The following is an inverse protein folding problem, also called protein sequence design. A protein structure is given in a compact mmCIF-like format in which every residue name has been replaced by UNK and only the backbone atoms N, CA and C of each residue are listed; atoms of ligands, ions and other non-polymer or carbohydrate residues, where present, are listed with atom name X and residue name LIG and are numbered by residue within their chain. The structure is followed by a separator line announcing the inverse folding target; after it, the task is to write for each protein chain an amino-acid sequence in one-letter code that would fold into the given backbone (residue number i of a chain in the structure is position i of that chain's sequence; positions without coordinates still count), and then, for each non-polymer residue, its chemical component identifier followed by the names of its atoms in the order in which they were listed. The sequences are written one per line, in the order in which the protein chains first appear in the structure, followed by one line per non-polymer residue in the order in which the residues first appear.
data_IF_609687428031
#
_entry.id   IF_609687428031
#
_cell.length_a   1.000
_cell.length_b   1.000
_cell.length_c   1.000
_cell.angle_alpha   90.00
_cell.angle_beta   90.00
_cell.angle_gamma   90.00
#
_symmetry.space_group_name_H-M   'P 1'
#
loop_
_entity.id
_entity.type
_entity.pdbx_description
1 polymer ?
#
# COMPACT_ATOMS: atom_id res chain seq x y z
N UNK A 1 -5.25 0.72 2.60
CA UNK A 1 -4.60 2.08 2.58
C UNK A 1 -4.22 2.09 4.19
N UNK A 2 -2.42 2.26 4.40
CA UNK A 2 -1.76 2.40 5.10
C UNK A 2 -1.83 1.17 6.05
N UNK A 3 -0.74 -0.18 5.81
CA UNK A 3 -0.21 -0.87 7.14
C UNK A 3 1.20 -1.33 6.74
N UNK A 4 1.83 -0.33 6.51
CA UNK A 4 3.72 -0.22 6.23
C UNK A 4 4.25 0.74 6.91
N UNK A 5 3.78 1.24 8.44
CA UNK A 5 4.73 1.87 9.08
C UNK A 5 4.95 1.51 10.41
N UNK A 6 4.82 0.29 10.83
CA UNK A 6 5.54 -0.61 11.62
C UNK A 6 7.13 -0.93 11.85
N UNK A 7 7.90 -0.25 11.81
CA UNK A 7 9.49 -0.53 11.81
C UNK A 7 10.12 1.08 12.31
N UNK A 8 10.74 0.58 13.49
CA UNK A 8 11.70 1.77 14.07
C UNK A 8 10.87 3.12 14.78
N UNK A 9 10.73 2.77 16.33
CA UNK A 9 11.29 3.93 17.28
C UNK A 9 10.79 3.16 18.36
N UNK A 10 12.05 2.48 18.84
CA UNK A 10 12.16 2.11 20.52
C UNK A 10 13.80 3.13 21.39
N UNK A 11 13.44 4.02 21.50
CA UNK A 11 14.41 4.79 21.71
C UNK A 11 14.90 4.36 23.41
N UNK A 12 16.67 4.52 23.23
CA UNK A 12 16.80 4.85 24.89
C UNK A 12 16.10 5.75 26.02
N UNK A 13 16.27 5.04 26.92
CA UNK A 13 16.28 5.64 28.44
C UNK A 13 16.08 5.15 29.57
N UNK A 14 16.86 4.74 30.62
CA UNK A 14 16.71 4.24 31.60
C UNK A 14 17.97 4.74 32.75
N UNK A 15 18.59 5.29 32.98
CA UNK A 15 19.91 5.87 34.23
C UNK A 15 18.78 5.40 35.68
N UNK A 16 19.52 4.59 36.36
CA UNK A 16 18.88 4.74 37.86
C UNK A 16 20.59 4.23 38.18
N UNK A 17 20.90 5.66 38.85
CA UNK A 17 22.41 5.47 39.99
C UNK A 17 21.81 5.91 41.06
N UNK A 18 21.38 4.43 42.33
CA UNK A 18 21.18 4.91 43.63
C UNK A 18 22.56 5.67 44.14
N UNK A 19 22.35 6.59 44.98
CA UNK A 19 23.11 7.33 46.17
C UNK A 19 22.68 7.19 47.48
N UNK A 20 23.63 5.77 47.57
CA UNK A 20 23.75 5.27 49.40
C UNK A 20 24.16 6.97 50.09
N UNK A 21 23.51 7.68 50.55
CA UNK A 21 23.66 8.26 52.60
C UNK A 21 24.33 6.96 53.43
N UNK A 22 25.47 7.21 54.15
CA UNK A 22 25.65 6.85 55.29
C UNK A 22 26.73 7.47 55.79
N UNK A 23 26.75 8.70 57.00
CA UNK A 23 27.68 8.57 57.97
C UNK A 23 28.98 8.33 58.01
N UNK A 24 29.77 9.68 58.13
CA UNK A 24 31.48 9.19 58.94
C UNK A 24 32.08 10.65 58.88
N UNK A 25 31.94 11.11 60.71
CA UNK A 25 32.77 11.78 60.91
C UNK A 25 34.44 11.53 61.38
N UNK A 26 34.96 12.69 61.50
CA UNK A 26 36.16 12.56 61.78
C UNK A 26 36.85 14.07 61.84
N UNK A 27 37.08 14.53 63.28
CA UNK A 27 37.57 15.43 63.55
C UNK A 27 39.32 15.70 63.41
N UNK A 28 40.09 16.44 62.53
CA UNK A 28 41.13 17.00 63.17
C UNK A 28 42.21 18.03 61.98
N UNK A 29 43.04 18.97 62.60
CA UNK A 29 43.90 19.55 62.45
C UNK A 29 44.33 20.20 61.25
N UNK A 30 44.13 21.59 61.32
CA UNK A 30 44.52 22.71 60.66
C UNK A 30 46.10 22.50 60.86
N UNK A 31 46.97 22.42 59.58
CA UNK A 31 48.43 22.30 59.72
C UNK A 31 48.83 23.89 58.51
N UNK A 32 48.54 24.96 58.79
CA UNK A 32 48.95 26.09 58.09
C UNK A 32 50.37 26.11 57.16
N UNK A 33 49.59 25.95 56.12
CA UNK A 33 50.62 25.68 55.01
C UNK A 33 50.80 26.72 54.13
N UNK A 34 52.37 27.26 54.26
CA UNK A 34 52.76 28.54 53.42
C UNK A 34 52.21 28.25 52.06
N UNK A 35 51.27 28.70 51.35
CA UNK A 35 50.98 28.58 50.05
C UNK A 35 52.23 30.22 49.36
N UNK A 36 52.92 29.58 48.51
CA UNK A 36 53.41 30.54 47.42
C UNK A 36 52.31 31.06 46.73
N UNK A 37 51.95 32.56 46.38
CA UNK A 37 51.01 33.20 45.31
C UNK A 37 51.63 32.40 44.11
N UNK A 38 51.01 31.16 43.16
CA UNK A 38 51.01 31.21 41.70
C UNK A 38 50.24 31.93 41.32
N UNK A 39 50.79 33.36 40.38
CA UNK A 39 49.73 34.10 39.29
C UNK A 39 48.82 33.06 38.67
N UNK A 40 47.58 32.69 38.55
CA UNK A 40 46.88 32.44 37.75
C UNK A 40 46.64 33.03 36.87
N UNK A 41 46.84 32.27 35.19
CA UNK A 41 46.65 33.55 34.06
C UNK A 41 45.22 34.01 33.99
N UNK A 42 44.69 34.50 33.10
CA UNK A 42 43.26 35.11 33.54
C UNK A 42 42.53 34.34 32.59
N UNK A 43 41.94 33.91 32.78
CA UNK A 43 40.35 32.67 32.67
C UNK A 43 40.22 33.20 30.46
N UNK A 44 40.63 32.24 29.98
CA UNK A 44 40.32 32.11 28.88
C UNK A 44 39.25 32.11 28.43
N UNK A 45 38.58 33.52 27.86
CA UNK A 45 36.94 32.98 27.24
C UNK A 45 36.65 32.15 26.43
N UNK A 46 35.74 31.09 26.72
CA UNK A 46 35.42 30.30 25.96
C UNK A 46 35.05 30.69 24.51
N UNK A 47 35.18 30.47 23.77
CA UNK A 47 35.18 30.56 22.15
C UNK A 47 34.02 30.21 21.93
N UNK A 48 33.00 31.06 21.96
CA UNK A 48 31.55 30.66 21.97
C UNK A 48 31.44 29.82 20.55
N UNK A 49 31.71 28.66 20.59
CA UNK A 49 30.71 27.56 19.77
C UNK A 49 29.94 28.24 19.32
N UNK A 50 29.77 28.44 17.73
CA UNK A 50 28.54 29.22 17.15
C UNK A 50 27.97 27.83 16.73
N UNK A 51 26.89 27.65 17.99
CA UNK A 51 25.76 26.24 17.88
C UNK A 51 25.06 26.73 17.14
N UNK A 52 25.33 26.34 15.62
CA UNK A 52 24.38 26.82 14.13
C UNK A 52 22.96 26.03 14.62
N UNK A 53 22.16 27.03 14.99
CA UNK A 53 20.44 27.70 15.24
C UNK A 53 19.89 27.38 13.60
N UNK A 54 20.08 26.07 13.03
CA UNK A 54 19.45 26.06 11.82
C UNK A 54 17.87 26.99 12.11
N UNK A 55 17.42 27.77 11.21
CA UNK A 55 16.42 28.61 11.81
C UNK A 55 15.43 28.28 10.97
N UNK A 56 14.12 28.17 11.18
CA UNK A 56 13.01 27.43 11.11
C UNK A 56 12.67 27.03 9.48
N UNK A 57 13.12 28.24 8.66
CA UNK A 57 13.19 27.85 7.21
C UNK A 57 14.25 26.94 6.57
N UNK A 58 15.37 27.10 7.36
CA UNK A 58 16.35 25.73 6.99
C UNK A 58 15.51 24.49 6.94
N UNK A 59 15.26 23.91 8.30
CA UNK A 59 14.43 22.71 8.39
C UNK A 59 13.44 23.06 7.27
N UNK A 60 12.64 23.90 7.17
CA UNK A 60 11.41 23.76 5.87
C UNK A 60 12.00 23.48 4.75
N UNK A 61 13.07 24.17 4.20
CA UNK A 61 14.17 24.14 2.87
C UNK A 61 14.74 22.32 2.47
N UNK A 62 15.17 21.98 4.03
CA UNK A 62 15.46 20.42 3.76
C UNK A 62 14.30 19.64 3.59
N UNK A 63 12.75 20.00 4.27
CA UNK A 63 12.48 18.86 4.39
C UNK A 63 11.29 18.92 3.04
N UNK A 64 11.52 19.40 1.79
CA UNK A 64 10.95 19.46 1.11
C UNK A 64 11.12 18.65 -0.31
N UNK A 65 13.14 18.69 0.02
CA UNK A 65 13.57 17.50 -1.01
C UNK A 65 13.51 16.32 -0.19
N UNK A 66 13.52 15.96 1.36
CA UNK A 66 13.41 14.80 1.89
C UNK A 66 12.00 14.42 1.46
N UNK A 67 10.99 14.77 1.76
CA UNK A 67 9.73 13.80 1.55
C UNK A 67 9.75 13.86 0.01
N UNK A 68 9.97 15.31 -1.02
CA UNK A 68 9.52 14.77 -2.19
C UNK A 68 10.84 13.47 -2.94
N UNK A 69 11.80 13.01 -2.11
CA UNK A 69 12.66 12.02 -2.27
C UNK A 69 11.74 10.58 -1.93
N UNK A 70 11.19 10.60 -0.65
CA UNK A 70 10.60 9.69 -0.21
C UNK A 70 9.13 9.52 -0.93
N UNK A 71 8.98 10.21 -1.16
CA UNK A 71 7.28 10.24 -1.57
C UNK A 71 7.66 9.28 -3.40
N UNK A 72 9.08 10.08 -4.15
CA UNK A 72 9.18 10.03 -5.07
C UNK A 72 9.57 7.92 -5.50
N UNK A 73 10.44 7.71 -4.37
CA UNK A 73 10.92 6.05 -3.70
C UNK A 73 9.80 5.64 -3.73
N UNK A 74 8.36 5.88 -3.29
CA UNK A 74 7.18 5.16 -2.95
C UNK A 74 6.68 4.46 -4.17
N UNK A 75 6.21 5.97 -4.91
CA UNK A 75 5.77 5.82 -6.18
C UNK A 75 6.52 4.66 -6.91
N UNK A 76 7.91 4.68 -7.33
CA UNK A 76 8.43 3.76 -8.06
C UNK A 76 7.88 2.59 -7.36
N UNK A 77 8.26 2.34 -6.60
CA UNK A 77 7.92 0.93 -5.68
C UNK A 77 7.01 0.66 -5.88
N UNK A 78 5.84 1.68 -5.75
CA UNK A 78 4.28 1.17 -5.81
C UNK A 78 3.94 0.59 -7.23
N UNK A 79 4.51 1.33 -8.24
CA UNK A 79 4.59 1.50 -9.66
C UNK A 79 4.96 -0.49 -10.13
N UNK A 80 6.37 -0.37 -9.42
CA UNK A 80 7.02 -1.57 -9.64
C UNK A 80 5.88 -2.58 -9.18
N UNK A 81 5.21 -2.76 -7.80
CA UNK A 81 3.87 -3.71 -7.72
C UNK A 81 3.20 -4.17 -8.35
N UNK A 82 2.41 -2.31 -8.87
CA UNK A 82 1.42 -2.97 -9.71
C UNK A 82 1.93 -3.60 -11.45
N UNK A 83 2.96 -3.24 -11.46
CA UNK A 83 3.63 -3.83 -12.99
C UNK A 83 3.57 -5.68 -12.94
N UNK A 84 4.33 -5.64 -11.96
CA UNK A 84 4.70 -7.23 -11.06
C UNK A 84 3.19 -8.18 -10.80
N UNK A 85 2.07 -7.48 -10.56
CA UNK A 85 0.90 -7.81 -10.30
C UNK A 85 0.02 -8.08 -11.80
N UNK A 86 0.40 -6.96 -13.09
CA UNK A 86 -0.18 -7.14 -14.01
C UNK A 86 0.79 -8.33 -15.24
N UNK A 87 2.02 -8.40 -14.88
CA UNK A 87 2.79 -9.51 -15.49
C UNK A 87 2.73 -11.02 -14.70
N UNK A 88 2.17 -10.99 -13.61
CA UNK A 88 1.47 -12.37 -13.22
C UNK A 88 0.12 -12.61 -14.05
N UNK A 89 -0.51 -11.48 -13.84
CA UNK A 89 -1.77 -12.29 -14.38
C UNK A 89 -1.89 -12.22 -15.93
N UNK A 90 -0.95 -11.79 -16.40
CA UNK A 90 -0.46 -11.82 -18.20
C UNK A 90 0.13 -13.26 -18.30
N UNK A 91 0.88 -13.76 -17.59
CA UNK A 91 1.61 -15.06 -17.37
C UNK A 91 0.76 -16.06 -17.50
N UNK A 92 -0.14 -16.13 -16.43
CA UNK A 92 -1.36 -17.18 -16.15
C UNK A 92 -2.27 -17.08 -17.55
N UNK A 93 -3.09 -15.99 -18.09
CA UNK A 93 -3.64 -15.88 -19.62
C UNK A 93 -2.80 -16.28 -20.32
N UNK A 94 -1.51 -16.27 -20.72
CA UNK A 94 -0.71 -17.25 -21.54
C UNK A 94 -0.69 -18.72 -21.52
N UNK A 95 -1.05 -19.03 -20.38
CA UNK A 95 -1.37 -20.92 -20.23
C UNK A 95 -2.27 -21.07 -20.94
N UNK A 96 -1.55 -22.02 -21.54
CA UNK A 96 -2.89 -23.58 -22.04
C UNK A 96 -3.97 -23.59 -21.43
N UNK A 97 -5.25 -23.64 -21.78
CA UNK A 97 -6.50 -23.94 -21.41
C UNK A 97 -6.79 -25.21 -20.71
N UNK A 98 -7.02 -25.32 -19.67
CA UNK A 98 -6.73 -26.30 -18.82
C UNK A 98 -8.26 -27.26 -18.56
N UNK A 99 -8.99 -28.28 -18.45
CA UNK A 99 -10.07 -28.48 -18.06
C UNK A 99 -10.33 -28.19 -16.63
N UNK A 100 -11.38 -27.73 -15.89
CA UNK A 100 -11.68 -27.96 -14.40
C UNK A 100 -11.65 -28.74 -13.53
N UNK A 101 -10.94 -29.20 -12.45
CA UNK A 101 -10.95 -29.98 -11.93
C UNK A 101 -11.85 -30.54 -11.08
N UNK A 102 -11.94 -31.83 -10.89
CA UNK A 102 -13.38 -32.51 -9.81
C UNK A 102 -13.30 -32.00 -8.37
N UNK A 103 -12.08 -31.32 -8.15
CA UNK A 103 -11.84 -30.91 -6.94
C UNK A 103 -12.25 -29.32 -6.74
N UNK A 104 -12.97 -28.72 -6.04
CA UNK A 104 -13.09 -27.41 -6.46
C UNK A 104 -12.32 -26.61 -5.58
N UNK A 105 -11.54 -26.91 -4.45
CA UNK A 105 -10.65 -26.35 -3.88
C UNK A 105 -9.19 -26.50 -4.09
N UNK A 106 -8.97 -26.77 -5.69
CA UNK A 106 -7.85 -26.40 -6.42
C UNK A 106 -7.87 -25.36 -7.23
N UNK A 107 -9.49 -24.56 -7.44
CA UNK A 107 -9.99 -23.68 -7.85
C UNK A 107 -8.90 -21.86 -7.89
N UNK A 108 -8.64 -21.90 -6.34
CA UNK A 108 -7.97 -20.83 -6.13
C UNK A 108 -6.96 -20.30 -6.83
N UNK A 109 -5.88 -21.67 -7.37
CA UNK A 109 -4.69 -21.53 -7.89
C UNK A 109 -4.94 -21.16 -9.33
N UNK A 110 -6.34 -21.97 -9.83
CA UNK A 110 -6.44 -21.38 -11.11
C UNK A 110 -7.05 -20.39 -11.26
N UNK A 111 -7.15 -18.79 -10.50
CA UNK A 111 -7.45 -17.87 -10.54
C UNK A 111 -6.52 -16.99 -12.07
N UNK A 112 -7.46 -16.83 -13.21
CA UNK A 112 -7.29 -16.04 -14.42
C UNK A 112 -6.65 -16.66 -15.36
N UNK A 113 -6.87 -18.04 -15.30
CA UNK A 113 -6.46 -19.37 -15.54
C UNK A 113 -7.37 -19.68 -17.29
N UNK A 114 -7.00 -19.85 -18.57
CA UNK A 114 -8.10 -20.36 -19.44
C UNK A 114 -8.31 -21.66 -18.95
N UNK A 115 -10.07 -22.03 -18.82
CA UNK A 115 -10.07 -23.45 -18.86
C UNK A 115 -11.15 -23.45 -20.01
N UNK A 116 -11.17 -24.93 -20.28
CA UNK A 116 -12.58 -25.61 -21.17
C UNK A 116 -12.90 -26.31 -20.83
N UNK A 117 -14.76 -25.71 -20.86
CA UNK A 117 -15.74 -26.70 -20.29
C UNK A 117 -17.07 -27.20 -21.63
N UNK A 118 -17.44 -28.26 -21.19
CA UNK A 118 -18.46 -28.45 -21.95
C UNK A 118 -19.78 -28.88 -20.95
N UNK A 119 -21.20 -28.26 -21.69
CA UNK A 119 -22.40 -28.12 -20.84
C UNK A 119 -23.63 -27.16 -21.67
N UNK A 120 -24.57 -27.17 -20.95
CA UNK A 120 -25.10 -26.05 -21.61
C UNK A 120 -26.02 -24.83 -20.56
N UNK A 121 -25.79 -23.52 -21.43
CA UNK A 121 -26.08 -22.94 -20.58
C UNK A 121 -27.70 -22.47 -20.10
N UNK A 122 -27.92 -22.17 -18.88
CA UNK A 122 -29.63 -22.48 -18.42
C UNK A 122 -30.00 -20.28 -18.50
N UNK A 123 -30.49 -20.80 -19.94
CA UNK A 123 -30.92 -18.90 -19.99
C UNK A 123 -32.13 -18.38 -19.40
N UNK A 124 -32.85 -19.08 -18.64
CA UNK A 124 -33.83 -18.86 -17.66
C UNK A 124 -33.91 -18.15 -16.82
N UNK A 125 -32.58 -18.32 -16.07
CA UNK A 125 -31.74 -18.05 -14.93
C UNK A 125 -30.24 -16.87 -15.18
N UNK A 126 -30.90 -16.06 -16.70
CA UNK A 126 -30.09 -14.84 -16.86
C UNK A 126 -29.62 -13.43 -16.10
N UNK A 127 -28.81 -13.20 -15.52
CA UNK A 127 -28.81 -12.19 -14.63
C UNK A 127 -27.94 -10.95 -14.89
N UNK A 128 -28.50 -9.42 -14.82
CA UNK A 128 -28.34 -8.61 -15.34
C UNK A 128 -27.52 -8.20 -14.60
N UNK A 129 -26.14 -7.76 -14.47
CA UNK A 129 -25.89 -6.79 -13.13
C UNK A 129 -25.73 -5.05 -13.60
N UNK A 130 -25.87 -4.12 -13.11
CA UNK A 130 -27.08 -2.74 -13.88
C UNK A 130 -25.66 -2.06 -13.18
N UNK A 131 -26.22 -0.53 -13.06
CA UNK A 131 -25.43 -0.09 -14.46
C UNK A 131 -23.74 0.02 -14.24
N UNK A 132 -23.11 -0.49 -15.80
CA UNK A 132 -22.02 -0.74 -15.76
C UNK A 132 -21.64 0.37 -16.73
N UNK A 133 -20.35 1.00 -16.07
CA UNK A 133 -19.93 1.58 -17.77
C UNK A 133 -18.92 0.83 -18.65
N UNK A 134 -19.27 1.21 -19.96
CA UNK A 134 -18.87 0.57 -20.92
C UNK A 134 -17.11 0.81 -20.86
N UNK A 135 -16.36 -0.28 -20.69
CA UNK A 135 -14.19 -0.28 -20.59
C UNK A 135 -14.23 -0.20 -22.05
N UNK A 136 -13.97 0.52 -23.12
CA UNK A 136 -13.22 0.52 -23.85
C UNK A 136 -11.66 0.65 -24.02
N UNK A 137 -10.86 -0.47 -24.72
CA UNK A 137 -9.51 -0.38 -24.65
C UNK A 137 -8.76 1.02 -23.94
N UNK A 138 -8.72 0.80 -22.32
CA UNK A 138 -7.69 2.06 -22.18
C UNK A 138 -8.13 2.68 -21.72
N UNK A 139 -9.28 3.41 -22.35
CA UNK A 139 -9.80 4.37 -22.08
C UNK A 139 -11.31 4.45 -20.71
N UNK A 140 -10.40 4.97 -19.93
CA UNK A 140 -10.76 5.76 -18.29
C UNK A 140 -11.87 6.35 -18.54
N UNK A 141 -11.82 7.48 -20.00
CA UNK A 141 -13.19 8.41 -19.85
C UNK A 141 -14.37 8.00 -19.57
N UNK A 142 -14.88 6.75 -19.65
CA UNK A 142 -16.33 6.79 -19.60
C UNK A 142 -16.59 6.70 -17.82
N UNK A 143 -15.66 6.92 -17.36
CA UNK A 143 -15.82 6.69 -15.78
C UNK A 143 -15.77 8.13 -14.97
N UNK A 144 -16.50 8.92 -14.74
CA UNK A 144 -16.90 9.74 -13.93
C UNK A 144 -16.30 11.09 -13.77
N UNK A 145 -15.75 11.84 -14.86
CA UNK A 145 -15.09 13.11 -15.15
C UNK A 145 -16.27 14.08 -14.36
N UNK A 146 -16.04 15.50 -14.02
CA UNK A 146 -16.85 16.28 -13.59
C UNK A 146 -17.51 16.57 -15.01
N UNK A 147 -17.13 16.52 -15.86
CA UNK A 147 -17.52 17.01 -16.99
C UNK A 147 -18.43 15.63 -18.34
N UNK A 148 -17.95 14.72 -17.88
CA UNK A 148 -18.48 13.18 -18.38
C UNK A 148 -19.75 13.15 -18.98
N UNK A 149 -20.04 13.90 -20.35
CA UNK A 149 -21.74 13.73 -21.21
C UNK A 149 -21.25 12.44 -21.20
N UNK A 150 -22.92 12.13 -21.22
CA UNK A 150 -23.41 10.75 -21.97
C UNK A 150 -24.03 10.06 -21.44
N UNK A 151 -25.63 9.72 -21.19
CA UNK A 151 -26.06 8.68 -21.25
C UNK A 151 -25.89 7.56 -21.87
N UNK A 152 -25.13 7.28 -22.75
CA UNK A 152 -24.55 6.50 -23.90
C UNK A 152 -23.86 5.54 -23.14
N UNK A 153 -23.14 5.34 -22.42
CA UNK A 153 -22.24 4.76 -21.87
C UNK A 153 -22.77 3.87 -20.65
N UNK A 154 -23.90 3.95 -20.63
CA UNK A 154 -24.26 3.09 -19.30
C UNK A 154 -24.98 1.67 -19.65
N UNK A 155 -24.65 0.58 -19.18
CA UNK A 155 -25.05 -0.66 -20.10
C UNK A 155 -25.17 -1.86 -18.97
N UNK A 156 -25.23 -2.99 -18.84
CA UNK A 156 -25.66 -4.62 -17.78
C UNK A 156 -24.23 -5.30 -18.48
N UNK A 157 -23.69 -6.15 -17.62
CA UNK A 157 -23.03 -7.03 -17.68
C UNK A 157 -23.87 -8.19 -17.70
N UNK A 158 -23.69 -9.12 -18.27
CA UNK A 158 -24.70 -10.38 -19.18
C UNK A 158 -23.95 -11.52 -17.68
N UNK A 159 -24.86 -12.12 -17.16
CA UNK A 159 -24.12 -13.48 -16.63
C UNK A 159 -25.38 -14.54 -16.45
N UNK A 160 -24.45 -15.67 -16.98
CA UNK A 160 -25.29 -16.71 -17.42
C UNK A 160 -24.82 -18.26 -16.32
N UNK A 161 -25.81 -18.52 -16.04
CA UNK A 161 -25.04 -20.01 -15.23
C UNK A 161 -25.34 -21.09 -15.99
N UNK A 162 -23.96 -21.90 -16.13
CA UNK A 162 -23.93 -22.90 -17.17
C UNK A 162 -23.57 -23.95 -16.55
N UNK A 163 -24.17 -24.95 -16.93
CA UNK A 163 -24.18 -26.33 -15.88
C UNK A 163 -23.24 -27.35 -17.21
N UNK A 164 -22.71 -27.91 -16.19
CA UNK A 164 -21.40 -29.10 -16.57
C UNK A 164 -21.90 -30.02 -17.01
N UNK A 165 -21.62 -30.26 -18.31
CA UNK A 165 -21.69 -31.95 -18.63
C UNK A 165 -21.19 -33.26 -17.68
N UNK A 166 -22.21 -34.11 -16.75
CA UNK A 166 -21.37 -35.34 -16.62
C UNK A 166 -21.17 -34.84 -14.42
N UNK A 167 -21.35 -33.45 -14.62
CA UNK A 167 -21.54 -33.15 -12.83
C UNK A 167 -22.77 -32.34 -12.88
N UNK A 168 -23.16 -32.26 -11.28
CA UNK A 168 -24.25 -31.28 -10.91
C UNK A 168 -23.98 -29.92 -10.61
N UNK A 169 -23.03 -29.75 -10.69
CA UNK A 169 -22.19 -28.20 -10.51
C UNK A 169 -22.36 -27.05 -11.69
N UNK A 170 -22.84 -25.80 -10.80
CA UNK A 170 -22.63 -24.57 -12.06
C UNK A 170 -21.86 -23.72 -11.74
N UNK A 171 -21.35 -23.19 -12.87
CA UNK A 171 -20.83 -22.25 -13.31
C UNK A 171 -21.54 -21.02 -13.53
N UNK A 172 -20.91 -19.40 -13.33
CA UNK A 172 -21.72 -18.26 -13.39
C UNK A 172 -20.28 -17.94 -14.82
N UNK A 173 -20.78 -17.64 -15.98
CA UNK A 173 -20.34 -17.44 -17.01
C UNK A 173 -20.98 -16.21 -17.41
N UNK A 174 -19.45 -14.76 -16.84
CA UNK A 174 -19.92 -13.49 -17.95
C UNK A 174 -19.54 -13.45 -18.90
N UNK A 175 -21.19 -13.75 -19.98
CA UNK A 175 -20.82 -13.01 -21.45
C UNK A 175 -20.12 -11.96 -22.07
N UNK A 176 -20.53 -10.71 -21.24
CA UNK A 176 -19.86 -9.39 -21.87
C UNK A 176 -20.59 -8.64 -21.44
N UNK A 177 -20.73 -7.49 -21.94
CA UNK A 177 -21.09 -6.03 -21.50
C UNK A 177 -22.27 -6.50 -22.97
N UNK A 178 -23.41 -5.20 -22.66
CA UNK A 178 -24.34 -4.84 -23.28
C UNK A 178 -25.28 -3.31 -22.64
N UNK A 179 -25.28 -2.93 -24.10
CA UNK A 179 -25.83 -1.37 -23.66
C UNK A 179 -27.74 -1.72 -23.23
N UNK A 180 -27.91 -0.26 -22.32
CA UNK A 180 -29.54 -0.77 -21.75
C UNK A 180 -30.84 -0.71 -23.01
N UNK A 181 -30.30 -0.23 -24.14
CA UNK A 181 -30.91 -0.09 -25.35
C UNK A 181 -31.52 -1.93 -25.78
N UNK A 182 -30.26 -2.97 -25.55
CA UNK A 182 -30.73 -4.16 -25.98
C UNK A 182 -30.76 -4.91 -24.72
N UNK A 183 -30.83 -4.72 -24.24
CA UNK A 183 -31.02 -5.56 -22.76
C UNK A 183 -32.12 -6.63 -22.82
N UNK A 184 -32.97 -6.85 -23.34
CA UNK A 184 -33.97 -8.01 -23.89
C UNK A 184 -33.02 -8.99 -24.93
N UNK A 185 -32.90 -10.46 -24.63
CA UNK A 185 -32.53 -10.90 -25.55
C UNK A 185 -33.27 -11.25 -26.90
N UNK A 186 -33.95 -11.09 -27.20
CA UNK A 186 -35.00 -10.61 -28.65
C UNK A 186 -34.80 -9.80 -29.60
N UNK A 187 -34.00 -8.61 -28.80
CA UNK A 187 -33.85 -7.43 -29.58
C UNK A 187 -31.96 -7.59 -29.51
N UNK A 188 -31.08 -8.50 -29.10
CA UNK A 188 -29.99 -8.48 -29.54
C UNK A 188 -29.53 -9.42 -30.95
#
# INVERSE_FOLDING_TARGET
MFQFVKQAVATSSAVRCSLLTTTGGRTASQRAVHTKRIRVPPPVKPRNDAHLKITPFGWVLLAIPATTFGLGCWQVQRKQWKEELIRNLETRMRLDARPIPDDLTELDDMEYQKVTVRGHFLHDQELHLGPRALIQDGDSKTAGGLFSQKETSIGYLVITPFKLEGRDDTILINRGWVPKRYLDPATR
#
